data_IF_194857097397
#
_entry.id   IF_194857097397
#
_cell.length_a   1.000
_cell.length_b   1.000
_cell.length_c   1.000
_cell.angle_alpha   90.00
_cell.angle_beta   90.00
_cell.angle_gamma   90.00
#
_symmetry.space_group_name_H-M   'P 1'
#
loop_
_entity.id
_entity.type
_entity.pdbx_description
1 polymer ?
#
# COMPACT_ATOMS: atom_id res chain seq x y z
N UNK A 1 -0.81 13.87 -0.88
CA UNK A 1 0.42 13.50 0.22
C UNK A 1 -0.01 12.86 0.55
N UNK A 2 -0.48 12.84 2.20
CA UNK A 2 -1.82 12.57 2.91
C UNK A 2 -2.58 10.99 2.12
N UNK A 3 -3.12 11.29 1.57
CA UNK A 3 -4.11 10.21 1.41
C UNK A 3 -4.18 8.84 0.88
N UNK A 4 -2.95 8.88 -0.20
CA UNK A 4 -2.29 8.60 -0.79
C UNK A 4 -1.26 7.61 0.06
N UNK A 5 -0.19 7.89 0.83
CA UNK A 5 0.76 7.46 1.40
C UNK A 5 -0.12 6.19 2.86
N UNK A 6 -1.15 6.86 3.22
CA UNK A 6 -2.10 6.12 4.15
C UNK A 6 -2.61 4.69 3.45
N UNK A 7 -2.86 4.83 2.21
CA UNK A 7 -3.52 3.32 1.58
C UNK A 7 -2.03 2.75 0.87
N UNK A 8 -1.23 3.10 0.40
CA UNK A 8 0.05 2.74 -0.31
C UNK A 8 0.40 1.04 0.28
N UNK A 9 0.70 0.95 1.72
CA UNK A 9 1.00 -0.17 2.10
C UNK A 9 0.12 -1.78 1.48
N UNK A 10 -0.86 -0.92 1.81
CA UNK A 10 -1.81 -2.26 1.86
C UNK A 10 -1.98 -2.45 0.12
N UNK A 11 -1.80 -1.50 -0.29
CA UNK A 11 -1.95 -0.78 -2.14
C UNK A 11 -1.14 -2.08 -2.82
N UNK A 12 0.41 -2.01 -2.14
CA UNK A 12 1.72 -2.70 -2.25
C UNK A 12 1.32 -4.04 -2.07
N UNK A 13 0.87 -4.45 -1.16
CA UNK A 13 0.63 -5.59 -0.62
C UNK A 13 -0.71 -6.39 -2.00
N UNK A 14 -1.54 -5.83 -1.57
CA UNK A 14 -2.38 -6.03 -3.08
C UNK A 14 -2.04 -6.24 -4.40
N UNK A 15 -1.33 -5.01 -4.60
CA UNK A 15 -0.74 -5.17 -6.33
C UNK A 15 0.71 -6.09 -6.90
N UNK A 16 1.15 -5.96 -5.48
CA UNK A 16 2.46 -7.29 -5.41
C UNK A 16 2.69 -7.84 -6.60
N UNK A 17 1.67 -9.52 -7.07
CA UNK A 17 1.64 -10.58 -7.70
C UNK A 17 1.61 -10.23 -9.14
N UNK A 18 1.09 -8.39 -9.50
CA UNK A 18 1.23 -8.39 -11.20
C UNK A 18 2.57 -8.16 -11.44
N UNK A 19 3.84 -7.54 -10.63
CA UNK A 19 5.50 -7.59 -10.15
C UNK A 19 6.28 -7.63 -9.39
N UNK A 20 5.92 -8.95 -8.85
CA UNK A 20 6.88 -8.87 -7.89
C UNK A 20 8.43 -8.78 -7.86
N UNK A 21 8.86 -8.66 -8.99
CA UNK A 21 10.24 -8.16 -8.99
C UNK A 21 10.78 -6.16 -8.94
N UNK A 22 9.78 -6.06 -9.45
CA UNK A 22 9.54 -4.58 -9.40
C UNK A 22 9.54 -3.91 -7.60
N UNK A 23 8.42 -4.93 -6.95
CA UNK A 23 8.51 -4.68 -5.62
C UNK A 23 9.51 -4.49 -4.96
N UNK A 24 10.46 -5.96 -4.57
CA UNK A 24 11.48 -6.04 -4.47
C UNK A 24 12.55 -5.33 -4.50
N UNK A 25 12.98 -4.71 -6.22
CA UNK A 25 13.87 -3.49 -6.74
C UNK A 25 13.46 -2.25 -5.70
N UNK A 26 12.07 -1.63 -5.65
CA UNK A 26 11.44 -0.61 -4.86
C UNK A 26 11.94 -0.72 -3.37
N UNK A 27 12.05 -2.09 -3.22
CA UNK A 27 11.87 -2.38 -1.19
C UNK A 27 13.40 -1.73 -0.74
N UNK A 28 14.09 -2.53 -1.87
CA UNK A 28 15.78 -2.48 -1.66
C UNK A 28 16.09 -1.13 -1.84
N UNK A 29 15.91 -0.35 -2.41
CA UNK A 29 16.05 0.97 -2.91
C UNK A 29 15.52 2.05 -2.01
N UNK A 30 14.59 1.45 -1.21
CA UNK A 30 13.35 2.40 -0.18
C UNK A 30 14.76 1.98 1.40
N UNK A 31 14.82 0.51 1.77
CA UNK A 31 15.37 0.36 2.58
C UNK A 31 17.08 0.82 2.50
N UNK A 32 17.49 1.36 1.60
CA UNK A 32 18.72 1.45 2.15
C UNK A 32 19.13 2.46 1.12
N UNK A 33 17.92 3.58 0.94
CA UNK A 33 18.38 5.10 0.78
C UNK A 33 19.06 5.55 -0.81
N UNK A 34 18.29 4.64 -1.54
CA UNK A 34 19.02 4.20 -2.81
C UNK A 34 20.66 3.92 -2.67
N UNK A 35 21.16 3.48 -2.09
CA UNK A 35 22.53 2.51 -2.12
C UNK A 35 22.20 1.05 -3.10
N UNK A 36 21.19 0.51 -2.90
CA UNK A 36 21.21 -0.79 -2.80
C UNK A 36 19.78 -0.84 -3.73
N UNK A 37 20.43 -2.10 -4.94
CA UNK A 37 18.70 -2.28 -5.66
C UNK A 37 18.54 -3.67 -5.47
N UNK A 38 19.34 -3.90 -4.83
CA UNK A 38 19.40 -5.93 -4.86
C UNK A 38 19.31 -6.59 -3.27
N UNK A 39 19.23 -5.79 -2.46
CA UNK A 39 19.03 -5.96 -1.27
C UNK A 39 18.00 -7.60 -0.91
N UNK A 40 16.65 -7.13 -1.18
CA UNK A 40 15.78 -8.21 -1.25
C UNK A 40 15.47 -9.12 -2.74
N UNK A 41 16.42 -8.66 -3.40
CA UNK A 41 15.81 -9.61 -4.86
C UNK A 41 16.20 -11.07 -4.90
N UNK A 42 16.60 -11.77 -4.08
CA UNK A 42 16.80 -13.34 -3.48
C UNK A 42 15.71 -13.73 -2.58
N UNK A 43 14.81 -12.88 -2.41
CA UNK A 43 13.03 -13.32 -1.28
C UNK A 43 12.57 -13.36 -2.20
N UNK A 44 11.53 -14.46 -1.69
CA UNK A 44 10.75 -14.86 -2.67
C UNK A 44 9.59 -13.73 -2.97
N UNK A 45 8.81 -14.08 -4.45
CA UNK A 45 7.91 -12.94 -4.87
C UNK A 45 6.63 -13.08 -4.71
N UNK A 46 6.46 -14.34 -3.46
CA UNK A 46 4.91 -14.34 -2.55
C UNK A 46 5.18 -13.30 -0.73
N UNK A 47 6.22 -13.23 -0.80
CA UNK A 47 6.77 -12.49 0.16
C UNK A 47 7.19 -10.21 -0.24
N UNK A 48 6.94 -10.49 -1.46
CA UNK A 48 7.25 -9.27 -2.18
C UNK A 48 6.35 -8.20 -1.92
N UNK A 49 4.95 -8.42 -1.77
CA UNK A 49 4.11 -7.39 -1.56
C UNK A 49 4.75 -6.79 -0.10
N UNK A 50 4.33 -7.51 0.78
CA UNK A 50 4.89 -8.09 2.75
C UNK A 50 5.75 -7.21 2.33
N UNK A 51 7.04 -7.16 1.82
CA UNK A 51 8.40 -6.27 2.10
C UNK A 51 8.02 -5.25 1.87
N UNK A 52 7.62 -5.13 0.58
CA UNK A 52 7.60 -3.43 0.43
C UNK A 52 6.83 -2.77 1.41
N UNK A 53 5.81 -3.10 1.93
CA UNK A 53 4.71 -2.73 2.60
C UNK A 53 5.84 -2.20 3.91
N UNK A 54 6.45 -3.39 4.89
CA UNK A 54 6.78 -2.93 5.62
C UNK A 54 7.82 -2.29 6.31
N UNK A 55 8.92 -1.99 4.49
CA UNK A 55 9.85 -0.94 4.29
C UNK A 55 9.33 0.44 4.32
N UNK A 56 7.73 0.64 3.58
CA UNK A 56 7.26 1.51 3.85
C UNK A 56 6.75 2.26 4.94
N UNK A 57 6.57 1.16 5.34
CA UNK A 57 5.99 1.58 7.11
C UNK A 57 6.97 2.32 7.90
N UNK A 58 8.32 1.54 7.86
CA UNK A 58 9.39 1.65 8.51
C UNK A 58 9.83 3.49 8.10
N UNK A 59 9.56 3.68 6.79
CA UNK A 59 10.23 4.91 5.85
C UNK A 59 9.02 5.94 6.38
N UNK A 60 7.65 5.74 6.56
CA UNK A 60 6.66 6.74 6.71
C UNK A 60 6.46 7.22 8.67
N UNK A 61 6.86 5.91 9.08
CA UNK A 61 7.32 6.17 10.82
C UNK A 61 8.54 6.93 10.98
N UNK A 62 9.30 7.15 10.18
CA UNK A 62 10.61 7.63 10.58
C UNK A 62 10.26 9.16 9.82
N UNK A 63 9.35 9.54 9.24
CA UNK A 63 8.78 11.07 8.85
C UNK A 63 7.39 11.46 9.33
N UNK A 64 6.99 10.99 10.47
CA UNK A 64 5.90 11.15 11.74
C UNK A 64 4.83 11.51 10.81
N UNK A 65 4.40 10.33 9.80
CA UNK A 65 3.46 10.57 8.88
C UNK A 65 2.48 9.23 10.18
N UNK A 66 1.30 10.07 10.33
CA UNK A 66 -0.04 9.34 11.26
C UNK A 66 -0.02 7.94 11.31
N UNK A 67 -0.68 7.41 11.84
CA UNK A 67 -0.99 5.63 11.98
C UNK A 67 -2.07 5.82 11.58
N UNK A 68 -1.65 5.62 10.23
CA UNK A 68 -3.71 5.02 9.53
C UNK A 68 -4.47 6.50 9.33
N UNK A 69 -5.48 5.81 8.39
CA UNK A 69 -6.79 6.44 8.33
C UNK A 69 -7.26 7.00 9.87
N UNK A 70 -7.48 5.84 11.17
CA UNK A 70 -7.66 5.92 12.51
C UNK A 70 -7.41 7.34 12.99
N UNK A 71 -6.18 7.78 12.93
CA UNK A 71 -5.36 8.76 13.50
C UNK A 71 -6.21 10.26 12.91
N UNK A 72 -6.18 9.83 11.20
CA UNK A 72 -6.88 11.18 10.63
C UNK A 72 -8.64 11.13 10.93
N UNK A 73 -9.34 10.66 11.67
CA UNK A 73 -10.32 10.45 12.38
C UNK A 73 -11.81 9.69 11.61
N UNK A 74 -10.75 8.70 11.27
CA UNK A 74 -11.72 7.84 9.55
C UNK A 74 -12.35 6.72 11.53
N UNK A 75 -13.25 6.16 10.40
CA UNK A 75 -13.78 4.41 11.21
C UNK A 75 -14.08 3.73 10.57
N UNK A 76 -13.88 2.20 10.85
CA UNK A 76 -14.35 1.21 10.27
C UNK A 76 -15.73 1.11 9.37
N UNK A 77 -16.66 2.23 10.15
CA UNK A 77 -18.11 2.59 9.51
C UNK A 77 -18.37 3.45 8.14
N UNK A 78 -17.00 4.31 8.00
CA UNK A 78 -16.65 5.66 7.03
C UNK A 78 -16.46 4.48 5.55
N UNK A 79 -15.90 2.84 5.50
CA UNK A 79 -15.11 2.02 4.60
C UNK A 79 -16.22 1.87 3.68
N UNK A 80 -17.88 1.48 3.78
CA UNK A 80 -18.90 1.93 2.57
C UNK A 80 -19.03 3.20 1.72
N UNK A 81 -18.17 4.24 2.39
CA UNK A 81 -18.25 5.33 2.05
C UNK A 81 -17.47 5.81 1.18
N UNK A 82 -16.26 5.33 2.05
CA UNK A 82 -15.05 5.64 1.23
C UNK A 82 -15.08 4.46 -0.19
N UNK A 83 -15.22 3.09 -0.07
CA UNK A 83 -15.67 2.12 -1.33
C UNK A 83 -16.87 3.11 -2.62
N UNK A 84 -17.68 3.12 -2.07
CA UNK A 84 -18.69 3.83 -2.70
C UNK A 84 -18.23 5.63 -3.57
N UNK A 85 -17.39 6.16 -2.79
CA UNK A 85 -16.38 7.58 -3.68
C UNK A 85 -15.29 7.07 -4.63
N UNK A 86 -14.94 5.79 -4.54
CA UNK A 86 -14.09 5.14 -5.25
C UNK A 86 -14.36 4.56 -6.28
N UNK A 87 -15.26 3.80 -6.54
CA UNK A 87 -16.27 3.26 -7.78
C UNK A 87 -16.44 4.06 -8.85
N UNK A 88 -16.94 5.28 -9.08
CA UNK A 88 -16.91 6.56 -10.08
C UNK A 88 -15.59 6.73 -11.14
N UNK A 89 -14.17 6.70 -10.04
CA UNK A 89 -12.88 7.05 -10.47
C UNK A 89 -12.78 6.38 -11.82
N UNK A 90 -13.21 5.46 -12.52
CA UNK A 90 -12.94 4.52 -13.55
C UNK A 90 -11.71 4.93 -14.20
N UNK A 91 -11.61 5.93 -14.49
CA UNK A 91 -10.31 6.31 -15.59
C UNK A 91 -9.22 6.23 -14.59
N UNK A 92 -8.77 6.11 -13.37
CA UNK A 92 -7.63 5.93 -12.59
C UNK A 92 -7.26 4.23 -12.08
N UNK A 93 -8.70 3.98 -11.80
CA UNK A 93 -8.86 2.61 -10.88
C UNK A 93 -8.74 1.68 -11.88
N UNK A 94 -9.04 1.54 -13.20
CA UNK A 94 -8.89 1.01 -14.99
C UNK A 94 -6.95 1.08 -14.77
N UNK A 95 -6.07 2.04 -14.55
CA UNK A 95 -5.26 1.42 -14.91
C UNK A 95 -4.45 0.95 -13.48
N UNK A 96 -4.85 0.03 -12.64
CA UNK A 96 -4.35 -0.93 -11.85
C UNK A 96 -4.03 -1.79 -12.37
N UNK A 97 -2.61 -2.44 -12.10
CA UNK A 97 -2.17 -3.59 -12.66
C UNK A 97 -3.30 -4.77 -12.30
N UNK A 98 -4.49 -4.75 -11.73
CA UNK A 98 -5.36 -5.87 -11.24
C UNK A 98 -6.31 -5.74 -11.04
N UNK A 99 -7.29 -6.02 -11.03
CA UNK A 99 -8.56 -6.06 -11.50
C UNK A 99 -9.28 -6.12 -9.65
N UNK A 100 -10.01 -5.31 -9.26
CA UNK A 100 -10.53 -4.82 -7.60
C UNK A 100 -12.49 -5.07 -8.03
N UNK A 101 -12.58 -6.14 -7.08
CA UNK A 101 -13.91 -5.79 -6.49
C UNK A 101 -14.33 -5.00 -5.51
N UNK A 102 -15.26 -4.62 -4.75
CA UNK A 102 -15.72 -3.99 -4.04
C UNK A 102 -15.11 -4.10 -2.65
N UNK A 103 -15.37 -5.43 -2.53
CA UNK A 103 -14.73 -6.20 -1.37
C UNK A 103 -13.24 -6.06 -1.43
N UNK A 104 -12.65 -6.15 -1.98
CA UNK A 104 -11.25 -5.84 -2.36
C UNK A 104 -10.71 -3.92 -1.63
N UNK A 105 -11.26 -3.67 -2.31
CA UNK A 105 -11.81 -1.96 -1.75
C UNK A 105 -11.63 -1.82 0.05
N UNK A 106 -12.68 -2.68 0.03
CA UNK A 106 -13.23 -2.39 1.59
C UNK A 106 -11.98 -2.82 2.11
N UNK A 107 -11.29 -3.72 2.24
CA UNK A 107 -10.38 -4.60 3.03
C UNK A 107 -9.00 -3.84 2.46
N UNK A 108 -8.69 -3.51 1.26
CA UNK A 108 -7.64 -1.85 1.53
C UNK A 108 -8.04 -1.22 2.35
N UNK A 109 -8.96 -0.51 2.65
CA UNK A 109 -9.44 0.84 3.65
C UNK A 109 -9.13 0.38 4.76
N UNK A 110 -9.43 -1.35 5.28
CA UNK A 110 -9.72 -1.43 6.83
C UNK A 110 -8.08 -1.99 6.70
N UNK A 111 -7.24 -2.08 5.94
CA UNK A 111 -5.87 -3.10 6.10
C UNK A 111 -5.04 -1.26 6.20
N UNK A 112 -5.83 -0.18 6.25
CA UNK A 112 -5.16 1.43 6.07
C UNK A 112 -5.55 2.08 7.10
N UNK A 113 -6.30 0.97 8.25
CA UNK A 113 -6.92 1.84 9.66
C UNK A 113 -5.62 2.25 10.99
N UNK A 114 -4.46 1.29 10.42
CA UNK A 114 -3.53 1.55 11.49
C UNK A 114 -2.09 1.19 10.04
N UNK A 115 -1.37 1.57 10.48
CA UNK A 115 0.03 1.11 9.39
C UNK A 115 1.05 0.73 10.49
N UNK A 116 0.89 0.60 12.07
CA UNK A 116 1.80 0.66 13.06
C UNK A 116 1.56 -0.24 14.28
#
# INVERSE_FOLDING_TARGET
GLSVVMTSPAVFEFTAPACPERHLEVASILATGGESKTKFMNRSSKDAGKILADVLRQFLHSVHVDNGLKALGYTNDDIPTLVKATLPQQRVTKLAPLTHTQEDLARLFENSMKLY
#
